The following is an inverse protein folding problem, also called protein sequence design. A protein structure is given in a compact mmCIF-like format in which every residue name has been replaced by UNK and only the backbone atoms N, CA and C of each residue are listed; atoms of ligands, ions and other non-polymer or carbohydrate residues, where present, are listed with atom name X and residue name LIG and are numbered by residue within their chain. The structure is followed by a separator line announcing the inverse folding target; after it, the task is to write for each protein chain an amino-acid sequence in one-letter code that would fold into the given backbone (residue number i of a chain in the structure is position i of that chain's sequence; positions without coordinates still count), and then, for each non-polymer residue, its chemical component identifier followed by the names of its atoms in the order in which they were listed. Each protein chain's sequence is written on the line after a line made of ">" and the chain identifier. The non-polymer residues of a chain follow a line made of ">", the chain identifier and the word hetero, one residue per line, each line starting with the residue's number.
data_IF_524049311961
#
_entry.id   IF_524049311961
#
_cell.length_a   1.000
_cell.length_b   1.000
_cell.length_c   1.000
_cell.angle_alpha   90.00
_cell.angle_beta   90.00
_cell.angle_gamma   90.00
#
_symmetry.space_group_name_H-M   'P 1'
#
loop_
_entity.id
_entity.type
_entity.pdbx_description
1 polymer ?
#
# COMPACT_ATOMS: atom_id res chain seq x y z
N UNK A 1 22.31 -16.00 10.90
CA UNK A 1 22.87 -16.99 11.64
C UNK A 1 22.54 -17.04 13.21
N UNK A 2 21.71 -15.83 13.92
CA UNK A 2 20.72 -16.04 15.12
C UNK A 2 19.64 -15.20 14.59
N UNK A 3 18.52 -14.91 14.74
CA UNK A 3 17.20 -14.59 14.46
C UNK A 3 16.20 -14.39 15.78
N UNK A 4 16.02 -13.18 16.11
CA UNK A 4 15.04 -13.34 17.42
C UNK A 4 13.37 -12.97 16.65
N UNK A 5 12.41 -13.38 17.33
CA UNK A 5 11.19 -13.04 16.55
C UNK A 5 9.80 -13.52 18.29
N UNK A 6 8.78 -12.31 18.25
CA UNK A 6 8.10 -12.55 18.86
C UNK A 6 8.26 -11.43 19.69
N UNK A 7 7.58 -11.96 21.10
CA UNK A 7 7.96 -11.43 22.51
C UNK A 7 9.20 -11.05 22.81
N UNK A 8 10.24 -11.64 22.81
CA UNK A 8 11.67 -11.60 22.97
C UNK A 8 12.25 -9.63 21.85
N UNK A 9 11.44 -9.23 21.32
CA UNK A 9 11.52 -8.36 20.76
C UNK A 9 10.63 -7.50 20.60
N UNK A 10 10.02 -6.82 21.71
CA UNK A 10 9.20 -6.23 22.85
C UNK A 10 7.63 -6.14 22.01
N UNK A 11 7.27 -6.77 21.24
CA UNK A 11 6.17 -6.92 20.82
C UNK A 11 4.87 -8.09 22.17
N UNK A 12 3.46 -8.00 22.09
CA UNK A 12 2.77 -8.09 22.56
C UNK A 12 1.72 -9.29 22.32
N UNK A 13 1.25 -9.02 20.98
CA UNK A 13 0.00 -9.94 20.20
C UNK A 13 0.40 -11.06 19.14
N UNK A 14 -0.34 -12.03 19.27
CA UNK A 14 -0.14 -13.00 18.29
C UNK A 14 0.33 -13.27 17.16
N UNK A 15 -0.11 -11.91 16.14
CA UNK A 15 -0.15 -11.78 14.92
C UNK A 15 1.27 -11.39 14.95
N UNK A 16 1.70 -9.74 15.70
CA UNK A 16 3.19 -9.32 15.93
C UNK A 16 3.73 -10.63 15.95
N UNK A 17 4.32 -11.51 16.20
CA UNK A 17 4.99 -12.71 17.01
C UNK A 17 4.68 -13.42 15.74
N UNK A 18 3.68 -13.89 14.99
CA UNK A 18 3.85 -15.05 14.01
C UNK A 18 4.28 -14.00 12.72
N UNK A 19 3.99 -12.82 12.41
CA UNK A 19 4.70 -11.98 11.42
C UNK A 19 6.02 -12.23 11.45
N UNK A 20 6.56 -12.08 12.68
CA UNK A 20 7.98 -12.09 12.71
C UNK A 20 9.04 -13.17 12.67
N UNK A 21 7.99 -14.24 12.98
CA UNK A 21 8.47 -15.86 13.16
C UNK A 21 8.29 -15.92 11.95
N UNK A 22 7.32 -15.99 11.00
CA UNK A 22 7.66 -15.76 9.16
C UNK A 22 8.55 -15.40 8.67
N UNK A 23 9.16 -13.91 8.69
CA UNK A 23 10.58 -13.31 8.11
C UNK A 23 11.88 -14.10 8.97
N UNK A 24 11.63 -14.07 10.40
CA UNK A 24 12.85 -15.51 10.66
C UNK A 24 12.92 -16.38 10.47
N UNK A 25 12.42 -17.21 10.03
CA UNK A 25 11.70 -18.62 9.42
C UNK A 25 12.45 -18.55 8.32
N UNK A 26 12.09 -17.75 7.34
CA UNK A 26 12.31 -17.87 6.02
C UNK A 26 13.63 -17.24 5.74
N UNK A 27 14.19 -16.62 6.59
CA UNK A 27 15.37 -15.91 6.51
C UNK A 27 16.50 -16.91 6.96
N UNK A 28 16.26 -17.91 8.06
CA UNK A 28 17.47 -18.54 8.71
C UNK A 28 17.17 -19.57 7.64
N UNK A 29 16.10 -19.92 6.65
CA UNK A 29 16.52 -21.11 5.36
C UNK A 29 16.82 -20.49 4.51
N UNK A 30 16.74 -19.03 3.94
CA UNK A 30 17.50 -18.47 2.72
C UNK A 30 19.02 -18.65 3.44
N UNK A 31 19.00 -18.28 4.55
CA UNK A 31 20.84 -18.22 4.96
C UNK A 31 21.31 -20.04 5.25
N UNK A 32 20.97 -20.88 5.23
CA UNK A 32 21.42 -22.10 5.10
C UNK A 32 21.59 -22.00 3.57
N UNK A 33 21.44 -21.46 2.66
CA UNK A 33 21.69 -22.13 1.25
C UNK A 33 22.14 -20.61 0.89
N UNK A 34 23.21 -19.83 1.56
CA UNK A 34 23.68 -18.49 1.34
C UNK A 34 22.70 -17.13 0.48
N UNK A 35 21.74 -17.47 0.57
CA UNK A 35 20.75 -16.89 0.07
C UNK A 35 20.84 -15.20 1.00
N UNK A 36 20.08 -13.91 -0.04
CA UNK A 36 19.89 -12.81 0.67
C UNK A 36 19.01 -13.10 1.46
N UNK A 37 18.75 -12.25 2.84
CA UNK A 37 17.83 -12.18 3.66
C UNK A 37 16.77 -11.11 3.06
N UNK A 38 15.58 -11.50 2.81
CA UNK A 38 14.11 -10.70 2.83
C UNK A 38 13.19 -10.50 3.66
N UNK A 39 12.71 -8.97 3.29
CA UNK A 39 11.72 -8.70 4.81
C UNK A 39 10.81 -7.73 3.31
N UNK A 40 9.49 -7.49 4.09
CA UNK A 40 8.51 -6.85 2.97
C UNK A 40 9.11 -5.65 3.27
N UNK A 41 8.62 -4.51 2.25
CA UNK A 41 9.00 -3.24 2.75
C UNK A 41 7.53 -2.58 3.07
N UNK A 42 7.58 -1.27 3.71
CA UNK A 42 6.65 -0.87 4.60
C UNK A 42 5.42 -0.59 3.75
N UNK A 43 5.46 -0.07 2.48
CA UNK A 43 4.62 0.31 1.42
C UNK A 43 4.56 -1.33 0.75
N UNK A 44 4.84 -2.46 1.01
CA UNK A 44 4.10 -3.62 0.16
C UNK A 44 3.33 -4.35 1.56
N UNK A 45 3.49 -4.91 3.02
CA UNK A 45 2.85 -5.17 3.68
C UNK A 45 2.75 -4.73 5.23
N UNK A 46 1.89 -4.70 6.01
CA UNK A 46 1.80 -4.28 7.70
C UNK A 46 3.05 -5.11 8.51
N UNK A 47 3.49 -5.90 7.89
CA UNK A 47 4.44 -7.23 8.38
C UNK A 47 6.21 -5.72 8.30
N UNK A 48 6.22 -5.11 7.27
CA UNK A 48 7.42 -4.74 6.92
C UNK A 48 7.27 -3.41 8.07
N UNK A 49 5.70 -2.87 7.75
CA UNK A 49 5.89 -1.32 8.64
C UNK A 49 6.23 -2.17 10.62
N UNK A 50 5.88 -3.61 10.85
CA UNK A 50 6.14 -3.93 12.00
C UNK A 50 7.55 -4.30 12.05
N UNK A 51 8.28 -4.89 11.37
CA UNK A 51 10.07 -5.03 11.62
C UNK A 51 10.40 -3.87 11.35
N UNK A 52 10.14 -2.85 10.29
CA UNK A 52 11.12 -1.71 10.42
C UNK A 52 10.60 -0.48 11.55
N UNK A 53 9.62 -0.74 11.97
CA UNK A 53 9.45 -0.07 13.26
C UNK A 53 10.04 -0.36 14.58
N UNK A 54 10.05 -1.52 15.00
CA UNK A 54 11.12 -2.18 15.84
C UNK A 54 12.32 -1.78 15.68
N UNK A 55 13.04 -2.46 14.49
CA UNK A 55 14.27 -2.08 14.09
C UNK A 55 14.88 -0.88 13.80
N UNK A 56 13.93 0.28 13.54
CA UNK A 56 14.34 1.83 13.64
C UNK A 56 14.05 2.36 14.86
N UNK A 57 13.34 2.15 15.47
CA UNK A 57 12.67 3.16 16.60
C UNK A 57 12.90 2.58 18.03
N UNK A 58 13.10 0.99 17.91
CA UNK A 58 13.32 0.01 18.99
C UNK A 58 11.34 0.48 19.74
N UNK A 59 11.73 -0.40 20.97
CA UNK A 59 10.52 0.05 21.95
C UNK A 59 10.78 0.11 23.91
N UNK A 60 9.56 0.90 23.64
CA UNK A 60 9.85 1.27 25.37
C UNK A 60 8.62 0.64 26.07
N UNK A 61 7.67 0.29 25.74
CA UNK A 61 6.55 -0.45 25.59
C UNK A 61 6.31 -1.16 24.72
N UNK A 62 5.78 -2.47 24.72
CA UNK A 62 5.47 -3.71 24.13
C UNK A 62 4.58 -2.72 22.86
N UNK A 63 5.13 -3.20 21.57
CA UNK A 63 4.99 -2.59 20.37
C UNK A 63 3.51 -3.41 20.09
N UNK A 64 2.38 -2.68 19.44
CA UNK A 64 1.38 -3.13 19.23
C UNK A 64 0.81 -2.42 17.71
N UNK A 65 0.04 -3.46 16.96
CA UNK A 65 -0.31 -2.79 15.33
C UNK A 65 -0.82 -1.81 15.49
N UNK A 66 -1.83 -1.97 16.32
CA UNK A 66 -2.85 -0.94 16.68
C UNK A 66 -2.17 1.11 16.64
N UNK A 67 -1.21 0.92 17.58
CA UNK A 67 -0.30 2.73 17.71
C UNK A 67 0.47 2.51 16.31
N UNK A 68 0.62 1.83 15.24
CA UNK A 68 1.66 1.80 13.96
C UNK A 68 0.95 2.72 13.28
N UNK A 69 1.79 3.43 12.64
CA UNK A 69 1.19 4.33 11.53
C UNK A 69 1.81 3.70 10.03
N UNK A 70 1.40 3.12 9.41
CA UNK A 70 1.11 3.18 8.43
C UNK A 70 0.66 4.39 7.51
N UNK A 71 1.41 4.65 6.74
CA UNK A 71 1.28 5.86 5.91
C UNK A 71 0.32 5.18 4.47
N UNK A 72 0.55 3.93 4.32
CA UNK A 72 -0.40 3.82 2.90
C UNK A 72 -1.44 2.66 3.31
N UNK A 73 -2.14 3.48 4.48
CA UNK A 73 -3.26 2.17 4.76
C UNK A 73 -4.07 1.91 3.54
N UNK A 74 -4.90 2.72 2.56
CA UNK A 74 -5.40 2.12 1.89
C UNK A 74 -4.97 1.54 0.39
N UNK A 75 -3.57 1.23 0.58
CA UNK A 75 -2.95 0.22 0.22
C UNK A 75 -2.60 -1.28 0.27
N UNK A 76 -2.74 -0.84 1.74
CA UNK A 76 -2.45 -1.89 2.74
C UNK A 76 -3.46 -2.63 3.53
N UNK A 77 -4.52 -2.77 2.85
CA UNK A 77 -6.02 -3.74 3.27
C UNK A 77 -5.92 -4.68 3.62
N UNK A 78 -6.71 -5.41 4.14
CA UNK A 78 -7.24 -7.16 4.08
C UNK A 78 -7.26 -7.75 3.50
N UNK A 79 -8.36 -6.83 2.48
CA UNK A 79 -8.92 -7.64 0.78
C UNK A 79 -8.03 -8.19 -0.11
N UNK A 80 -6.55 -7.41 0.03
CA UNK A 80 -5.92 -7.03 -1.48
C UNK A 80 -4.33 -7.92 -0.93
N UNK A 81 -4.35 -8.62 0.55
CA UNK A 81 -3.15 -9.08 1.30
C UNK A 81 -2.24 -10.03 0.37
N UNK A 82 -3.17 -10.75 -0.37
CA UNK A 82 -2.91 -12.09 -1.25
C UNK A 82 -2.28 -11.36 -2.88
N UNK A 83 -3.09 -10.40 -2.93
CA UNK A 83 -2.90 -9.94 -4.65
C UNK A 83 -1.64 -9.10 -4.65
N UNK A 84 -1.10 -8.47 -3.59
CA UNK A 84 0.18 -8.23 -2.87
C UNK A 84 1.38 -8.87 -2.45
N UNK A 85 1.10 -9.71 -2.21
CA UNK A 85 2.34 -10.60 -1.31
C UNK A 85 2.00 -12.05 -2.55
N UNK A 86 0.94 -12.95 -3.21
CA UNK A 86 0.97 -14.11 -2.95
C UNK A 86 1.97 -14.29 -4.16
N UNK A 87 2.72 -13.70 -5.19
CA UNK A 87 3.82 -13.77 -6.17
C UNK A 87 5.21 -13.96 -5.49
N UNK A 88 5.32 -12.78 -4.55
CA UNK A 88 6.69 -12.57 -3.86
C UNK A 88 6.64 -14.39 -3.13
N UNK A 89 5.67 -14.67 -1.96
CA UNK A 89 5.53 -15.35 -1.32
C UNK A 89 5.87 -16.81 -1.93
N UNK A 90 5.65 -17.11 -3.27
CA UNK A 90 5.66 -18.08 -4.19
C UNK A 90 7.17 -17.90 -4.91
N UNK A 91 7.76 -17.12 -4.88
CA UNK A 91 9.32 -16.64 -5.71
C UNK A 91 10.20 -17.55 -4.89
N UNK A 92 9.68 -16.83 -3.43
CA UNK A 92 10.62 -17.76 -1.83
C UNK A 92 10.29 -19.03 -1.50
N UNK A 93 9.37 -19.64 -2.21
CA UNK A 93 8.45 -20.97 -2.17
C UNK A 93 8.17 -20.85 -0.58
N UNK A 94 7.33 -19.87 -0.20
CA UNK A 94 6.31 -19.70 0.79
C UNK A 94 4.85 -20.43 0.36
N UNK A 95 4.79 -20.13 -0.69
CA UNK A 95 3.19 -20.03 -1.11
C UNK A 95 3.40 -21.28 -2.49
N UNK A 96 2.29 -22.07 -2.26
CA UNK A 96 2.08 -23.32 -3.34
C UNK A 96 1.66 -23.03 -4.68
N UNK A 97 2.02 -23.37 -5.89
CA UNK A 97 1.41 -23.13 -7.23
C UNK A 97 0.30 -23.12 -7.18
N UNK A 98 -0.81 -23.87 -6.66
CA UNK A 98 -2.01 -24.06 -6.63
C UNK A 98 -2.50 -22.77 -5.89
N UNK A 99 -1.91 -22.27 -4.64
CA UNK A 99 -2.32 -21.35 -4.23
C UNK A 99 -2.26 -20.05 -4.77
N UNK A 100 -0.78 -19.97 -5.47
CA UNK A 100 -0.62 -18.77 -6.27
C UNK A 100 -2.04 -18.25 -7.69
N UNK A 101 -1.34 -20.16 -8.07
CA UNK A 101 -2.73 -20.26 -9.35
C UNK A 101 -4.12 -19.75 -9.36
N UNK A 102 -4.93 -19.75 -7.97
CA UNK A 102 -5.79 -19.63 -7.36
C UNK A 102 -6.19 -18.11 -7.15
N UNK A 103 -5.16 -17.55 -6.45
CA UNK A 103 -4.99 -15.36 -6.46
C UNK A 103 -4.69 -14.86 -8.02
N UNK A 104 -3.99 -15.53 -8.56
CA UNK A 104 -3.28 -15.15 -10.22
C UNK A 104 -5.17 -15.46 -11.10
N UNK A 105 -6.04 -16.57 -10.83
CA UNK A 105 -7.17 -16.71 -11.73
C UNK A 105 -8.14 -15.53 -11.14
N UNK A 106 -8.09 -14.99 -9.90
CA UNK A 106 -9.14 -14.05 -9.16
C UNK A 106 -8.66 -12.69 -9.99
N UNK A 107 -7.31 -12.66 -9.73
CA UNK A 107 -6.86 -11.37 -9.97
C UNK A 107 -7.16 -10.91 -11.88
N UNK A 108 -7.00 -12.27 -12.60
CA UNK A 108 -7.09 -12.52 -14.35
C UNK A 108 -8.69 -11.92 -14.17
N UNK A 109 -9.72 -12.39 -13.49
CA UNK A 109 -11.12 -12.07 -13.52
C UNK A 109 -11.45 -10.95 -13.32
N UNK A 110 -10.84 -10.01 -12.31
CA UNK A 110 -11.28 -8.71 -11.92
C UNK A 110 -11.25 -8.03 -12.78
N UNK A 111 -9.92 -8.08 -13.60
CA UNK A 111 -8.98 -7.32 -14.38
C UNK A 111 -9.75 -7.08 -15.74
N UNK A 112 -10.61 -8.62 -16.02
CA UNK A 112 -11.18 -8.68 -16.85
C UNK A 112 -12.64 -8.04 -16.86
N UNK A 113 -13.48 -8.36 -15.85
CA UNK A 113 -14.92 -7.75 -15.23
C UNK A 113 -14.79 -6.26 -15.12
N UNK A 114 -13.23 -5.62 -14.87
CA UNK A 114 -13.26 -4.09 -14.75
C UNK A 114 -13.26 -3.80 -15.94
N UNK A 115 -12.42 -4.68 -17.02
CA UNK A 115 -12.76 -3.87 -18.45
C UNK A 115 -13.59 -4.17 -19.13
N UNK A 116 -15.02 -5.07 -18.92
CA UNK A 116 -15.85 -5.32 -19.20
C UNK A 116 -16.74 -4.24 -18.40
N UNK A 117 -16.94 -3.85 -17.50
CA UNK A 117 -17.94 -2.92 -17.03
C UNK A 117 -17.48 -1.45 -18.10
N UNK A 118 -15.84 -1.43 -18.09
CA UNK A 118 -15.36 0.07 -18.62
C UNK A 118 -15.67 0.47 -19.93
N UNK A 119 -16.27 -0.81 -20.74
CA UNK A 119 -16.52 -0.95 -21.88
C UNK A 119 -17.58 -0.51 -22.30
N UNK A 120 -18.56 -1.03 -21.24
CA UNK A 120 -19.87 -0.52 -21.10
C UNK A 120 -20.39 1.19 -20.95
N UNK A 121 -20.96 2.08 -21.61
CA UNK A 121 -21.45 3.08 -22.02
C UNK A 121 -22.71 3.21 -21.40
N UNK A 122 -22.75 4.04 -20.66
CA UNK A 122 -24.30 4.36 -20.10
C UNK A 122 -24.12 5.75 -20.33
N UNK A 123 -25.44 6.19 -21.20
CA UNK A 123 -25.14 7.95 -21.98
C UNK A 123 -26.98 8.32 -21.65
N UNK A 124 -27.34 9.79 -21.36
CA UNK A 124 -28.46 10.10 -21.59
C UNK A 124 -29.44 9.27 -22.79
N UNK A 125 -30.68 8.53 -22.34
CA UNK A 125 -31.56 8.08 -23.44
C UNK A 125 -30.62 7.17 -24.47
N UNK A 126 -29.55 6.43 -24.13
CA UNK A 126 -28.98 5.41 -24.86
C UNK A 126 -30.10 4.19 -23.68
N UNK A 127 -29.82 2.95 -24.62
CA UNK A 127 -30.74 1.41 -23.84
C UNK A 127 -30.01 1.40 -22.69
N UNK A 128 -28.83 1.33 -22.33
CA UNK A 128 -28.08 1.11 -21.14
C UNK A 128 -28.58 2.46 -20.07
N UNK A 129 -28.90 3.44 -20.36
CA UNK A 129 -29.24 4.50 -19.52
C UNK A 129 -30.84 4.53 -19.22
N UNK A 130 -31.87 4.12 -20.23
CA UNK A 130 -32.97 3.71 -19.64
C UNK A 130 -33.03 2.74 -18.95
N UNK A 131 -32.86 1.49 -19.15
CA UNK A 131 -32.49 0.34 -18.24
C UNK A 131 -31.87 0.23 -17.21
N UNK A 132 -30.90 1.32 -16.84
CA UNK A 132 -30.53 1.54 -15.36
C UNK A 132 -31.78 2.32 -15.10
N UNK A 133 -31.93 3.66 -15.21
CA UNK A 133 -33.35 4.29 -14.71
C UNK A 133 -34.23 3.62 -14.26
N UNK A 134 -35.55 3.04 -15.21
CA UNK A 134 -35.82 1.76 -14.90
C UNK A 134 -35.80 0.81 -13.56
N UNK A 135 -34.74 0.90 -13.78
CA UNK A 135 -34.11 -0.54 -12.62
C UNK A 135 -33.51 0.36 -11.40
N UNK A 136 -33.71 1.63 -11.35
CA UNK A 136 -32.81 1.86 -9.89
C UNK A 136 -33.35 3.80 -9.52
N UNK A 137 -34.19 4.21 -10.47
CA UNK A 137 -34.83 5.25 -10.23
C UNK A 137 -33.77 6.56 -11.14
N UNK A 138 -32.34 5.93 -11.06
CA UNK A 138 -31.36 6.87 -11.54
C UNK A 138 -30.77 6.91 -12.76
N UNK A 139 -30.98 8.17 -12.96
CA UNK A 139 -30.93 8.78 -14.51
C UNK A 139 -28.85 9.02 -14.54
N UNK A 140 -28.56 9.17 -15.43
CA UNK A 140 -27.40 9.65 -16.02
C UNK A 140 -27.70 11.06 -16.80
N UNK A 141 -26.73 12.12 -16.12
CA UNK A 141 -26.74 13.38 -17.22
C UNK A 141 -25.62 13.87 -18.15
N UNK A 142 -24.48 12.65 -18.05
CA UNK A 142 -23.46 12.52 -19.06
C UNK A 142 -22.88 11.43 -19.01
N UNK A 143 -22.11 10.83 -20.32
CA UNK A 143 -21.86 9.60 -20.83
C UNK A 143 -20.93 9.26 -19.01
N UNK A 144 -20.58 8.03 -19.33
CA UNK A 144 -19.44 7.64 -17.94
C UNK A 144 -20.09 5.78 -18.57
N UNK A 145 -18.51 4.91 -18.01
CA UNK A 145 -18.92 3.70 -18.09
C UNK A 145 -19.32 3.30 -16.85
N UNK A 146 -20.35 2.18 -17.11
CA UNK A 146 -20.80 1.08 -16.37
C UNK A 146 -19.93 1.01 -14.92
N UNK A 147 -18.49 0.77 -15.04
CA UNK A 147 -17.89 0.76 -14.15
C UNK A 147 -17.49 2.38 -12.99
N UNK A 148 -17.27 3.54 -13.71
CA UNK A 148 -17.46 4.95 -13.07
C UNK A 148 -18.70 4.97 -12.48
N UNK A 149 -20.09 4.54 -12.74
CA UNK A 149 -21.37 4.63 -12.10
C UNK A 149 -20.95 4.01 -10.70
N UNK A 150 -20.16 3.09 -10.40
CA UNK A 150 -20.56 2.85 -9.04
C UNK A 150 -19.30 3.74 -8.09
N UNK A 151 -18.77 4.92 -8.52
CA UNK A 151 -18.27 5.92 -7.56
C UNK A 151 -19.93 6.20 -7.11
N UNK A 152 -21.31 6.20 -7.42
CA UNK A 152 -22.11 7.23 -6.79
C UNK A 152 -22.37 5.77 -5.64
N UNK A 153 -22.55 6.77 -4.19
CA UNK A 153 -22.72 5.96 -3.29
C UNK A 153 -24.02 4.94 -3.06
N UNK A 154 -25.34 5.15 -4.05
CA UNK A 154 -25.93 4.82 -4.15
C UNK A 154 -26.27 3.21 -5.09
N UNK A 155 -24.74 3.64 -6.13
CA UNK A 155 -24.92 2.39 -7.21
C UNK A 155 -23.31 1.14 -6.59
N UNK A 156 -23.84 -0.21 -6.47
CA UNK A 156 -23.06 -1.18 -6.01
C UNK A 156 -22.73 -2.11 -7.64
N UNK A 157 -21.86 -3.02 -7.19
CA UNK A 157 -21.32 -4.08 -8.05
C UNK A 157 -22.90 -4.86 -8.81
N UNK A 158 -23.60 -5.14 -7.00
CA UNK A 158 -24.57 -5.62 -7.27
C UNK A 158 -25.85 -5.36 -8.17
N UNK A 159 -25.98 -4.21 -7.76
CA UNK A 159 -27.18 -3.14 -8.49
C UNK A 159 -27.02 -3.12 -10.18
N UNK A 160 -25.85 -2.83 -10.52
CA UNK A 160 -25.28 -2.15 -11.79
C UNK A 160 -25.32 -4.36 -12.52
N UNK A 161 -24.99 -5.10 -11.78
CA UNK A 161 -24.93 -6.11 -12.44
C UNK A 161 -26.61 -6.93 -12.99
N UNK A 162 -27.55 -6.76 -12.42
CA UNK A 162 -28.82 -6.90 -12.11
C UNK A 162 -29.63 -5.92 -13.21
N UNK A 163 -29.30 -5.28 -13.97
CA UNK A 163 -29.86 -4.07 -15.02
C UNK A 163 -28.93 -4.77 -16.20
N UNK A 164 -30.62 -4.92 -17.15
CA UNK A 164 -29.97 -5.45 -18.67
C UNK A 164 -29.11 -4.83 -19.39
N UNK A 165 -28.51 -5.73 -20.09
CA UNK A 165 -27.24 -5.35 -20.96
C UNK A 165 -25.78 -4.76 -20.04
N UNK A 166 -26.22 -4.46 -18.83
CA UNK A 166 -24.91 -4.59 -18.10
C UNK A 166 -24.77 -5.88 -17.60
N UNK A 167 -25.39 -6.43 -16.79
CA UNK A 167 -25.36 -7.68 -16.79
C UNK A 167 -25.83 -9.02 -17.57
N UNK A 168 -25.63 -10.10 -17.55
CA UNK A 168 -24.56 -10.86 -16.07
C UNK A 168 -23.17 -10.49 -16.43
N UNK A 169 -22.58 -10.13 -15.25
CA UNK A 169 -21.16 -10.45 -14.89
C UNK A 169 -20.93 -11.36 -14.36
N UNK A 170 -20.08 -11.17 -13.43
CA UNK A 170 -18.92 -12.50 -12.32
C UNK A 170 -20.08 -13.05 -11.24
N UNK A 171 -20.04 -14.02 -10.43
CA UNK A 171 -21.27 -14.64 -9.50
C UNK A 171 -20.35 -14.30 -8.43
N UNK A 172 -18.96 -14.33 -8.67
CA UNK A 172 -18.33 -14.78 -7.21
C UNK A 172 -18.01 -13.32 -6.65
N UNK A 173 -18.35 -13.87 -4.73
CA UNK A 173 -18.85 -12.37 -4.03
C UNK A 173 -17.17 -11.83 -3.85
N UNK A 174 -16.53 -12.73 -4.04
CA UNK A 174 -15.00 -11.78 -3.86
C UNK A 174 -14.34 -11.17 -4.86
N UNK A 175 -14.68 -11.29 -6.19
CA UNK A 175 -14.07 -10.68 -7.50
C UNK A 175 -15.25 -9.28 -7.46
N UNK A 176 -16.39 -9.73 -7.70
CA UNK A 176 -17.49 -8.51 -7.53
C UNK A 176 -17.06 -7.45 -6.39
N UNK A 177 -16.89 -7.41 -4.84
CA UNK A 177 -16.47 -7.01 -4.33
C UNK A 177 -14.76 -6.04 -4.61
N UNK A 178 -13.87 -6.93 -4.98
CA UNK A 178 -12.81 -6.07 -5.66
C UNK A 178 -12.67 -5.22 -6.82
N UNK A 179 -14.01 -5.53 -7.19
CA UNK A 179 -14.24 -4.74 -8.86
C UNK A 179 -14.45 -3.02 -7.82
N UNK A 180 -15.67 -3.72 -7.07
CA UNK A 180 -16.50 -2.27 -6.86
C UNK A 180 -14.97 -1.37 -5.66
N UNK A 181 -14.37 -1.99 -4.60
CA UNK A 181 -13.41 -1.57 -3.99
C UNK A 181 -12.34 -0.92 -4.95
N UNK A 182 -11.95 -1.42 -5.55
CA UNK A 182 -11.11 -0.82 -7.18
C UNK A 182 -12.12 0.59 -7.81
N UNK A 183 -12.71 0.41 -7.69
CA UNK A 183 -13.16 2.19 -8.56
C UNK A 183 -13.72 3.20 -7.95
N UNK A 184 -14.39 2.94 -6.37
CA UNK A 184 -14.66 3.56 -5.38
C UNK A 184 -13.39 4.06 -4.86
N UNK A 185 -11.88 3.65 -4.80
CA UNK A 185 -11.07 4.09 -3.99
C UNK A 185 -9.66 4.15 -5.72
N UNK A 186 -10.40 3.97 -6.71
CA UNK A 186 -9.10 4.65 -7.79
C UNK A 186 -8.05 5.24 -7.66
N UNK A 187 -8.26 6.67 -7.31
CA UNK A 187 -7.98 7.99 -7.46
C UNK A 187 -7.51 8.22 -6.04
N UNK A 188 -7.83 7.81 -5.06
CA UNK A 188 -7.44 7.39 -3.93
C UNK A 188 -5.88 6.77 -3.80
N UNK A 189 -6.05 5.40 -4.59
CA UNK A 189 -5.03 4.50 -5.13
C UNK A 189 -3.93 4.91 -5.79
N UNK A 190 -4.50 5.18 -6.99
CA UNK A 190 -3.50 6.41 -7.66
C UNK A 190 -2.52 7.40 -6.96
N UNK A 191 -3.33 8.61 -6.19
CA UNK A 191 -2.29 9.41 -5.41
C UNK A 191 -1.24 8.41 -4.27
N UNK A 192 -1.76 7.49 -3.84
CA UNK A 192 -0.98 6.84 -3.14
C UNK A 192 0.12 5.78 -3.54
N UNK A 193 0.15 5.43 -4.62
CA UNK A 193 1.22 4.94 -5.70
C UNK A 193 2.07 5.74 -5.79
N UNK A 194 1.66 6.89 -6.25
CA UNK A 194 2.44 8.30 -6.82
C UNK A 194 3.27 8.64 -5.40
N UNK A 195 2.82 8.64 -4.26
CA UNK A 195 3.61 8.97 -3.22
C UNK A 195 4.72 7.68 -2.25
N UNK A 196 3.97 6.33 -2.90
CA UNK A 196 5.17 5.63 -3.27
C UNK A 196 6.19 5.92 -3.89
N UNK A 197 6.28 5.68 -5.06
CA UNK A 197 7.10 6.24 -5.89
C UNK A 197 7.96 7.39 -5.73
N UNK A 198 7.64 8.36 -5.03
CA UNK A 198 8.34 9.71 -5.00
C UNK A 198 9.34 8.96 -3.61
N UNK A 199 8.82 8.93 -2.67
CA UNK A 199 9.46 8.01 -1.82
C UNK A 199 10.76 7.06 -1.88
N UNK A 200 10.38 6.01 -2.78
CA UNK A 200 11.32 5.24 -2.95
C UNK A 200 12.33 5.57 -3.90
N UNK A 201 12.30 6.84 -5.08
CA UNK A 201 13.17 7.15 -5.31
C UNK A 201 14.02 8.12 -4.77
N UNK A 202 13.47 8.53 -3.81
CA UNK A 202 14.75 9.33 -2.59
C UNK A 202 14.96 8.47 -1.18
N UNK A 203 14.25 6.87 -0.79
CA UNK A 203 15.00 6.53 -0.04
C UNK A 203 16.07 5.88 0.38
N UNK A 204 17.18 6.46 -0.63
CA UNK A 204 18.89 5.99 -0.80
C UNK A 204 19.31 7.62 -0.68
N UNK A 205 19.07 8.29 -1.06
CA UNK A 205 19.00 9.55 -0.96
C UNK A 205 20.13 9.82 -0.31
N UNK A 206 21.71 10.26 -0.01
CA UNK A 206 22.26 9.99 1.03
C UNK A 206 22.86 11.40 2.01
N UNK A 207 22.67 11.47 3.03
CA UNK A 207 22.99 13.15 3.94
C UNK A 207 23.90 12.92 4.05
N UNK A 208 24.80 13.98 4.03
CA UNK A 208 26.27 14.38 4.17
C UNK A 208 26.39 14.02 6.09
N UNK A 209 26.97 13.74 6.33
CA UNK A 209 27.94 13.43 7.58
C UNK A 209 28.10 14.67 8.66
N UNK A 210 28.48 16.10 7.60
CA UNK A 210 28.54 17.00 7.77
C UNK A 210 27.38 18.29 8.24
N UNK A 211 25.79 17.62 7.69
CA UNK A 211 25.29 18.16 7.05
C UNK A 211 24.33 19.06 8.05
N UNK A 212 24.17 20.56 8.09
CA UNK A 212 23.87 21.33 9.33
C UNK A 212 21.90 21.53 8.86
N UNK A 213 21.52 21.08 9.74
CA UNK A 213 20.16 20.89 9.86
C UNK A 213 19.24 22.38 10.03
N UNK A 214 20.34 23.33 10.98
CA UNK A 214 20.00 24.36 10.98
C UNK A 214 19.98 25.47 9.38
N UNK A 215 20.09 25.27 8.49
CA UNK A 215 19.96 26.11 7.58
C UNK A 215 18.62 25.79 6.66
N UNK A 216 18.36 24.58 6.86
CA UNK A 216 16.82 24.22 6.42
C UNK A 216 15.75 25.15 6.84
N UNK A 217 15.68 25.93 6.30
CA UNK A 217 14.62 26.73 6.35
C UNK A 217 12.91 26.16 6.39
N UNK A 218 12.34 26.26 7.84
CA UNK A 218 10.63 25.90 7.35
C UNK A 218 10.85 24.59 8.12
N UNK A 219 11.69 23.90 8.44
CA UNK A 219 11.44 23.29 9.39
C UNK A 219 10.90 23.45 10.96
N UNK A 220 9.90 22.54 11.53
CA UNK A 220 9.82 23.25 12.86
C UNK A 220 10.16 22.62 14.19
N UNK A 221 10.44 23.30 15.46
CA UNK A 221 11.89 23.00 16.25
C UNK A 221 11.35 21.60 16.54
N UNK A 222 10.38 21.18 16.83
CA UNK A 222 10.37 19.45 17.34
C UNK A 222 11.14 18.77 16.10
N UNK A 223 10.89 18.76 14.82
CA UNK A 223 11.25 18.62 13.46
C UNK A 223 13.20 18.63 13.79
N UNK A 224 13.47 19.54 13.52
CA UNK A 224 14.92 19.90 14.09
C UNK A 224 15.92 19.55 14.61
N UNK A 225 15.41 19.24 16.14
CA UNK A 225 15.70 18.65 17.00
C UNK A 225 15.89 17.03 17.00
N UNK A 226 14.76 16.64 16.44
CA UNK A 226 14.25 15.11 16.49
C UNK A 226 15.65 14.48 14.91
N UNK A 227 15.83 15.46 13.85
CA UNK A 227 16.53 15.24 13.13
C UNK A 227 18.17 15.03 13.48
N UNK A 228 18.22 16.19 14.40
CA UNK A 228 19.94 16.43 14.87
C UNK A 228 20.14 15.36 15.89
N UNK A 229 18.90 14.91 16.84
CA UNK A 229 19.04 13.89 17.61
C UNK A 229 19.33 12.18 16.82
N UNK A 230 19.12 12.14 16.08
CA UNK A 230 19.00 10.93 15.26
C UNK A 230 20.03 10.66 14.14
N UNK A 231 20.53 12.06 13.33
CA UNK A 231 21.42 11.99 12.66
C UNK A 231 21.55 10.89 11.49
N UNK A 232 19.92 10.83 10.44
CA UNK A 232 19.84 10.29 9.65
C UNK A 232 20.74 10.31 8.74
N UNK A 233 21.46 9.26 7.71
CA UNK A 233 22.02 9.12 6.85
C UNK A 233 21.66 9.04 5.11
N UNK A 234 20.53 8.59 5.28
CA UNK A 234 19.76 9.04 4.00
C UNK A 234 18.43 9.56 4.56
N UNK A 235 17.70 9.86 3.45
CA UNK A 235 16.03 10.38 3.45
C UNK A 235 15.24 9.91 3.88
N UNK A 236 15.36 8.10 3.39
CA UNK A 236 14.89 6.89 4.06
C UNK A 236 14.40 6.80 5.93
N UNK A 237 16.02 6.98 6.12
CA UNK A 237 15.98 7.22 7.05
C UNK A 237 15.50 8.17 8.52
N UNK A 238 15.80 9.45 7.77
CA UNK A 238 14.79 10.57 7.39
C UNK A 238 13.48 10.38 8.13
N UNK A 239 12.97 9.54 7.06
CA UNK A 239 11.18 9.88 6.87
C UNK A 239 10.85 9.17 7.97
N UNK A 240 11.56 8.08 8.47
CA UNK A 240 10.89 6.81 9.51
C UNK A 240 10.93 7.46 11.20
N UNK A 241 11.44 8.55 11.00
CA UNK A 241 11.79 9.93 12.63
C UNK A 241 10.08 9.83 12.40
N UNK A 242 9.93 9.28 14.40
CA UNK A 242 8.49 9.60 14.34
C UNK A 242 8.21 11.53 14.32
N UNK A 243 7.36 12.08 14.05
CA UNK A 243 6.90 13.24 13.97
C UNK A 243 6.95 13.65 12.71
N UNK A 244 8.54 13.32 11.76
CA UNK A 244 9.00 13.87 10.85
C UNK A 244 7.65 13.63 9.71
N UNK A 245 7.81 15.05 8.85
CA UNK A 245 6.70 15.04 7.92
C UNK A 245 7.42 15.13 6.38
N UNK A 246 6.07 14.67 5.58
CA UNK A 246 6.28 14.90 4.40
C UNK A 246 7.12 16.27 3.64
N UNK A 247 6.23 16.89 4.18
CA UNK A 247 6.99 18.75 4.23
C UNK A 247 8.21 18.75 4.70
N UNK A 248 8.73 18.36 5.85
CA UNK A 248 10.03 18.39 6.26
C UNK A 248 10.78 17.74 5.66
N UNK A 249 10.46 16.59 5.03
CA UNK A 249 11.75 15.66 4.05
C UNK A 249 11.67 16.59 2.80
N UNK A 250 10.55 17.11 1.88
CA UNK A 250 10.46 18.05 0.73
C UNK A 250 11.50 19.37 1.27
N UNK A 251 11.40 19.56 2.53
CA UNK A 251 12.33 21.29 2.49
C UNK A 251 13.99 20.22 2.73
N UNK A 252 13.94 19.34 3.33
CA UNK A 252 15.51 18.67 3.41
C UNK A 252 16.12 18.37 1.94
N UNK A 253 15.24 17.64 1.08
CA UNK A 253 15.62 17.41 -0.59
C UNK A 253 15.52 18.69 -0.98
N UNK A 254 14.82 19.62 -1.26
CA UNK A 254 15.17 20.84 -1.58
C UNK A 254 16.51 21.64 -1.14
N UNK A 255 16.87 21.48 0.06
CA UNK A 255 18.22 21.79 0.45
C UNK A 255 19.02 21.09 0.17
N UNK A 256 18.84 20.14 0.21
CA UNK A 256 20.61 18.55 -0.52
C UNK A 256 20.67 19.12 -2.16
N UNK A 257 19.37 19.05 -2.51
CA UNK A 257 20.06 19.45 -4.12
C UNK A 257 20.38 20.78 -4.59
N UNK A 258 20.06 21.94 -3.34
CA UNK A 258 20.85 23.13 -3.62
C UNK A 258 22.12 23.09 -3.14
N UNK A 259 22.81 22.81 -2.40
CA UNK A 259 23.36 22.36 -1.81
C UNK A 259 24.91 21.62 -2.70
N UNK A 260 24.58 20.75 -3.97
CA UNK A 260 24.90 19.76 -4.29
C UNK A 260 25.39 20.66 -5.69
N UNK A 261 24.60 21.80 -6.10
CA UNK A 261 24.98 22.69 -7.55
C UNK A 261 26.09 23.98 -6.99
N UNK A 262 26.52 23.86 -5.80
CA UNK A 262 27.25 24.77 -5.31
C UNK A 262 28.92 23.93 -5.17
N UNK A 263 28.91 22.77 -5.62
CA UNK A 263 30.09 22.19 -4.98
C UNK A 263 30.80 21.54 -6.74
#
# INVERSE_FOLDING_TARGET
>A
GLYFAGQINGTTGYEEAAAQGLIAGLNASRATRGLEPWSPRRDQAYIGVLIDDLTTNGTIEPYRMFTSRAEYRLHLREDNADQRLATIGHELGCVTPERYEQVRRKQDAVAHEQSRMRALWVTPGNALGRALEARTGIGVTRDTSALDLMRRPELDYAILNSVEGIGPGVDEPEIAEQVEISCKYEGYLERQREEIERSRRHESTAIPIQFNYDEVRGLSAEVLLKLKASLPTTIGQAQRISGVTPAAISLLLVHLRRGRHVA
#
